data_IF_877397153668
#
_entry.id   IF_877397153668
#
_cell.length_a   1.000
_cell.length_b   1.000
_cell.length_c   1.000
_cell.angle_alpha   90.00
_cell.angle_beta   90.00
_cell.angle_gamma   90.00
#
_symmetry.space_group_name_H-M   'P 1'
#
loop_
_entity.id
_entity.type
_entity.pdbx_description
1 polymer ?
#
# COMPACT_ATOMS: atom_id res chain seq x y z
N UNK A 1 -8.60 -5.58 8.47
CA UNK A 1 -7.58 -5.76 9.04
C UNK A 1 -6.39 -5.43 7.65
N UNK A 2 -6.12 -4.76 6.85
CA UNK A 2 -4.89 -4.24 5.59
C UNK A 2 -3.73 -5.23 6.35
N UNK A 3 -3.44 -6.10 5.78
CA UNK A 3 -2.16 -7.05 6.15
C UNK A 3 -0.66 -5.42 6.14
N UNK A 4 -0.44 -4.98 7.67
CA UNK A 4 0.30 -3.73 7.51
C UNK A 4 1.92 -4.85 7.78
N UNK A 5 2.61 -4.05 6.21
CA UNK A 5 3.91 -4.91 5.81
C UNK A 5 4.41 -4.06 6.82
N UNK A 6 4.70 -4.68 8.20
CA UNK A 6 5.90 -4.42 8.98
C UNK A 6 7.01 -4.44 8.51
N UNK A 7 7.43 -3.13 7.90
CA UNK A 7 8.78 -3.05 7.19
C UNK A 7 9.97 -2.71 8.11
N UNK A 8 10.48 -3.68 8.76
CA UNK A 8 11.92 -3.26 9.31
C UNK A 8 13.00 -3.04 8.55
N UNK A 9 12.97 -1.79 7.77
CA UNK A 9 14.58 -1.81 6.91
C UNK A 9 15.46 -1.64 7.56
N UNK A 10 16.58 -2.30 7.12
CA UNK A 10 18.14 -1.76 8.11
C UNK A 10 18.50 -0.98 6.56
N UNK A 11 19.33 0.38 6.64
CA UNK A 11 20.11 1.10 5.54
C UNK A 11 20.83 -0.03 4.94
N UNK A 12 20.48 -0.11 3.24
CA UNK A 12 21.44 -0.39 2.34
C UNK A 12 21.48 0.16 1.18
N UNK A 13 22.42 1.21 1.45
CA UNK A 13 22.22 2.28 -0.12
C UNK A 13 23.18 1.48 -1.51
N UNK A 14 21.75 0.87 -2.13
CA UNK A 14 22.36 0.61 -3.48
C UNK A 14 21.67 0.90 -4.84
N UNK A 15 22.00 2.09 -5.53
CA UNK A 15 21.09 2.73 -6.60
C UNK A 15 20.84 1.66 -8.18
N UNK A 16 19.78 1.51 -8.65
CA UNK A 16 19.78 2.05 -9.95
C UNK A 16 18.93 1.70 -10.87
N UNK A 17 17.37 2.53 -10.36
CA UNK A 17 16.96 2.77 -12.11
C UNK A 17 16.71 4.46 -12.11
N UNK A 18 16.11 5.25 -13.16
CA UNK A 18 16.07 6.27 -13.44
C UNK A 18 15.01 6.51 -12.44
N UNK A 19 15.15 7.12 -11.34
CA UNK A 19 14.38 7.89 -10.37
C UNK A 19 13.72 8.94 -10.50
N UNK A 20 12.71 8.98 -11.23
CA UNK A 20 12.17 10.19 -11.47
C UNK A 20 12.33 11.04 -10.17
N UNK A 21 12.97 12.32 -10.76
CA UNK A 21 12.99 13.21 -9.97
C UNK A 21 11.93 14.22 -9.60
N UNK A 22 11.60 13.93 -7.99
CA UNK A 22 10.72 15.10 -7.72
C UNK A 22 11.47 16.28 -8.00
N UNK A 23 10.68 17.77 -8.35
CA UNK A 23 10.96 19.25 -8.39
C UNK A 23 10.83 19.53 -6.61
N UNK A 24 11.34 20.03 -6.22
CA UNK A 24 10.79 20.33 -4.84
C UNK A 24 9.64 21.56 -5.30
N UNK A 25 9.81 22.25 -6.12
CA UNK A 25 8.54 23.46 -6.80
C UNK A 25 7.18 22.45 -6.76
N UNK A 26 7.26 20.86 -6.58
CA UNK A 26 5.68 20.55 -6.58
C UNK A 26 5.70 20.30 -5.33
N UNK A 27 6.59 20.85 -4.26
CA UNK A 27 6.10 20.29 -2.72
C UNK A 27 4.78 20.52 -2.40
N UNK A 28 5.02 21.40 -2.75
CA UNK A 28 3.43 22.72 -2.29
C UNK A 28 2.00 22.14 -2.63
N UNK A 29 2.10 21.58 -4.27
CA UNK A 29 0.78 21.09 -5.04
C UNK A 29 0.41 19.32 -3.72
N UNK A 30 1.35 19.00 -3.53
CA UNK A 30 0.68 17.72 -3.38
C UNK A 30 0.77 17.53 -1.92
N UNK A 31 1.46 18.71 -0.88
CA UNK A 31 0.66 18.82 0.18
C UNK A 31 -0.89 19.20 0.53
N UNK A 32 -1.53 20.66 -0.79
CA UNK A 32 -2.49 21.10 -1.07
C UNK A 32 -3.41 19.61 -1.43
N UNK A 33 -2.88 18.51 -2.22
CA UNK A 33 -3.80 17.24 -2.94
C UNK A 33 -3.71 16.63 -0.83
N UNK A 34 -2.91 16.36 -0.56
CA UNK A 34 -3.13 15.57 0.77
C UNK A 34 -3.86 16.19 1.67
N UNK A 35 -3.94 17.57 1.87
CA UNK A 35 -5.02 18.05 3.04
C UNK A 35 -6.41 18.13 2.24
N UNK A 36 -6.58 18.11 0.89
CA UNK A 36 -8.04 17.82 0.50
C UNK A 36 -8.39 16.31 0.70
N UNK A 37 -7.35 15.16 0.54
CA UNK A 37 -7.85 13.81 1.11
C UNK A 37 -7.77 13.99 2.10
N UNK A 38 -7.08 14.12 3.44
CA UNK A 38 -7.44 14.22 4.88
C UNK A 38 -8.77 14.52 5.11
N UNK A 39 -9.28 15.31 4.85
CA UNK A 39 -10.17 16.55 4.71
C UNK A 39 -11.55 15.84 4.53
N UNK A 40 -11.86 15.00 3.36
CA UNK A 40 -12.25 13.80 3.51
C UNK A 40 -12.77 13.21 4.65
N UNK A 41 -11.75 12.37 5.11
CA UNK A 41 -11.16 11.68 6.26
C UNK A 41 -11.78 12.34 7.59
N UNK A 42 -12.48 13.18 7.97
CA UNK A 42 -12.06 14.74 9.07
C UNK A 42 -10.61 14.30 9.58
N UNK A 43 -10.09 13.95 8.79
CA UNK A 43 -8.27 14.62 9.26
C UNK A 43 -7.83 15.66 8.52
N UNK A 44 -6.35 16.14 9.14
CA UNK A 44 -5.53 17.27 8.84
C UNK A 44 -4.29 17.49 9.14
N UNK A 45 -3.44 18.03 8.43
CA UNK A 45 -2.22 18.22 8.43
C UNK A 45 -2.05 19.23 9.43
N UNK A 46 -1.20 18.87 10.23
CA UNK A 46 -0.95 19.50 11.62
C UNK A 46 0.16 20.64 11.05
N UNK A 47 0.62 21.27 12.05
CA UNK A 47 1.73 22.38 11.86
C UNK A 47 3.19 21.57 11.35
N UNK A 48 3.49 22.49 10.80
CA UNK A 48 4.73 21.83 9.57
C UNK A 48 4.67 21.00 9.13
N UNK A 49 3.41 20.52 8.25
CA UNK A 49 2.90 19.62 7.53
C UNK A 49 2.69 18.42 7.98
N UNK A 50 2.88 18.33 9.23
CA UNK A 50 3.43 16.87 10.22
C UNK A 50 1.29 15.81 9.80
N UNK A 51 1.64 14.84 8.93
CA UNK A 51 1.16 13.82 8.55
C UNK A 51 0.10 13.25 9.97
N UNK A 52 -1.21 13.32 10.06
CA UNK A 52 -1.76 12.11 10.82
C UNK A 52 -0.99 11.05 10.98
N UNK A 53 -1.15 10.10 12.01
CA UNK A 53 -0.42 9.09 12.33
C UNK A 53 -0.86 8.30 11.24
N UNK A 54 -0.34 7.19 10.23
CA UNK A 54 -0.84 6.49 9.35
C UNK A 54 -2.18 5.14 9.98
N UNK A 55 -1.80 4.74 11.34
CA UNK A 55 -2.97 4.33 12.13
C UNK A 55 -3.94 5.02 12.33
N UNK A 56 -3.94 6.28 12.69
CA UNK A 56 -5.25 7.23 12.67
C UNK A 56 -6.16 6.85 11.52
N UNK A 57 -5.05 7.73 10.81
CA UNK A 57 -5.35 7.34 8.75
C UNK A 57 -6.55 6.15 8.62
N UNK A 58 -5.84 4.94 8.65
CA UNK A 58 -5.99 3.82 8.35
C UNK A 58 -7.71 3.08 9.05
N UNK A 59 -7.77 4.01 10.44
CA UNK A 59 -9.33 3.54 11.36
C UNK A 59 -10.05 4.69 10.50
N UNK A 60 -9.84 5.96 10.31
CA UNK A 60 -10.38 6.74 9.66
C UNK A 60 -11.19 5.96 8.39
N UNK A 61 -10.12 5.57 7.61
CA UNK A 61 -10.60 5.03 6.25
C UNK A 61 -11.47 3.81 6.20
N UNK A 62 -11.12 3.21 7.49
CA UNK A 62 -11.27 1.69 8.10
C UNK A 62 -12.81 1.59 7.94
N UNK A 63 -13.49 2.51 8.60
CA UNK A 63 -14.89 2.69 8.43
C UNK A 63 -15.51 2.64 7.12
N UNK A 64 -14.84 2.84 5.91
CA UNK A 64 -15.93 2.98 5.20
C UNK A 64 -15.40 1.73 4.03
N UNK A 65 -13.81 1.42 4.47
CA UNK A 65 -12.83 -0.09 4.04
C UNK A 65 -14.11 -1.08 4.33
N UNK A 66 -14.16 -1.15 5.79
CA UNK A 66 -14.90 -2.36 6.50
C UNK A 66 -16.14 -1.75 6.91
N UNK A 67 -16.46 -1.24 6.27
CA UNK A 67 -18.43 -1.11 7.32
C UNK A 67 -18.95 -1.54 5.70
N UNK A 68 -19.71 -2.31 5.75
CA UNK A 68 -20.98 -2.12 5.18
C UNK A 68 -21.65 -2.55 3.81
N UNK A 69 -20.73 -2.57 2.83
CA UNK A 69 -20.94 -3.12 1.67
C UNK A 69 -20.14 -2.40 0.74
N UNK A 70 -20.25 -2.79 -0.71
CA UNK A 70 -18.95 -2.51 -2.00
C UNK A 70 -19.23 -1.24 -2.17
N UNK A 71 -20.27 -0.58 -1.90
CA UNK A 71 -20.92 0.93 -2.25
C UNK A 71 -19.64 1.69 -1.41
N UNK A 72 -19.72 1.81 -0.15
CA UNK A 72 -18.46 2.14 0.58
C UNK A 72 -16.78 1.80 0.07
N UNK A 73 -16.79 0.96 -0.62
CA UNK A 73 -15.42 0.53 -1.15
C UNK A 73 -15.38 1.56 -2.24
N UNK A 74 -16.60 1.56 -3.20
CA UNK A 74 -16.31 2.28 -4.23
C UNK A 74 -16.14 3.98 -3.65
N UNK A 75 -16.96 4.48 -3.17
CA UNK A 75 -16.71 5.59 -2.42
C UNK A 75 -15.33 6.00 -2.31
N UNK A 76 -14.21 4.57 -1.42
CA UNK A 76 -13.02 4.60 -1.33
C UNK A 76 -12.19 5.15 -2.35
N UNK A 77 -12.66 4.32 -3.43
CA UNK A 77 -11.70 4.86 -4.64
C UNK A 77 -12.55 6.05 -5.40
N UNK A 78 -13.50 6.30 -4.85
CA UNK A 78 -13.38 7.85 -5.62
C UNK A 78 -12.65 8.77 -5.09
N UNK A 79 -12.64 8.56 -3.49
CA UNK A 79 -11.85 9.72 -2.63
C UNK A 79 -10.40 9.43 -3.61
N UNK A 80 -9.88 7.93 -3.39
CA UNK A 80 -8.70 7.75 -4.22
C UNK A 80 -8.42 8.14 -5.33
N UNK A 81 -8.68 8.24 -6.38
CA UNK A 81 -8.94 8.52 -7.31
C UNK A 81 -8.95 10.11 -7.77
N UNK A 82 -9.82 10.96 -7.31
CA UNK A 82 -9.05 12.04 -6.63
C UNK A 82 -7.60 13.04 -5.74
N UNK A 83 -7.59 12.08 -5.29
CA UNK A 83 -6.03 12.05 -4.97
C UNK A 83 -4.95 12.13 -5.92
N UNK A 84 -5.26 10.83 -6.44
CA UNK A 84 -4.21 10.77 -7.29
C UNK A 84 -4.20 11.44 -8.76
N UNK A 85 -5.05 12.12 -9.62
CA UNK A 85 -6.03 13.44 -10.08
C UNK A 85 -5.19 14.27 -9.67
N UNK A 86 -5.52 15.10 -8.21
CA UNK A 86 -4.43 15.94 -7.62
C UNK A 86 -2.93 16.10 -8.02
N UNK A 87 -2.68 14.77 -7.41
CA UNK A 87 -1.14 14.38 -7.73
C UNK A 87 -0.64 14.76 -8.59
N UNK A 88 -1.34 13.75 -9.56
CA UNK A 88 -1.03 13.95 -11.32
C UNK A 88 0.18 13.37 -11.64
N UNK A 89 0.81 14.21 -12.55
CA UNK A 89 2.48 14.10 -12.80
C UNK A 89 3.20 14.52 -11.76
N UNK A 90 3.05 14.95 -10.90
CA UNK A 90 3.85 15.30 -9.14
C UNK A 90 3.78 13.60 -8.47
N UNK A 91 3.43 12.47 -9.19
CA UNK A 91 3.13 11.03 -8.42
C UNK A 91 4.92 10.84 -8.21
N UNK A 92 5.79 11.12 -8.88
CA UNK A 92 7.69 10.91 -8.61
C UNK A 92 7.87 11.41 -7.38
N UNK A 93 6.82 12.47 -6.73
CA UNK A 93 7.22 12.95 -5.15
C UNK A 93 7.09 12.04 -4.00
N UNK A 94 5.79 10.96 -4.75
CA UNK A 94 5.05 10.25 -3.57
C UNK A 94 6.45 8.60 -3.42
N UNK A 95 7.43 9.30 -3.10
CA UNK A 95 8.26 8.01 -2.70
C UNK A 95 9.25 8.18 -1.17
N UNK A 96 9.88 6.84 -0.83
CA UNK A 96 10.15 6.38 0.81
C UNK A 96 11.32 7.95 0.45
N UNK A 97 12.17 8.74 -0.44
CA UNK A 97 12.97 9.87 -0.17
C UNK A 97 12.89 10.89 -0.20
N UNK A 98 11.99 11.60 -0.99
CA UNK A 98 11.24 12.68 -1.05
C UNK A 98 10.05 12.98 -0.38
N UNK A 99 9.24 11.66 -0.20
CA UNK A 99 7.79 12.07 1.08
C UNK A 99 8.18 13.00 2.07
N UNK A 100 9.29 12.46 3.12
CA UNK A 100 9.59 12.96 4.23
C UNK A 100 10.14 14.41 4.06
N UNK A 101 10.35 15.18 3.16
CA UNK A 101 10.80 16.27 2.58
C UNK A 101 9.54 17.21 2.57
N UNK A 102 8.57 16.51 1.95
CA UNK A 102 7.16 17.04 1.81
C UNK A 102 6.32 17.27 3.05
N UNK A 103 7.16 16.22 3.59
CA UNK A 103 5.82 16.24 5.44
C UNK A 103 6.83 15.64 6.55
N UNK A 104 6.60 16.57 7.57
CA UNK A 104 6.87 15.88 9.02
C UNK A 104 6.28 14.46 9.12
N UNK A 105 6.64 13.68 9.03
CA UNK A 105 6.36 12.28 9.27
C UNK A 105 7.43 11.04 9.55
N UNK A 106 6.69 10.09 10.39
CA UNK A 106 8.08 8.90 11.19
C UNK A 106 8.42 8.53 10.00
N UNK A 107 9.57 7.33 10.34
CA UNK A 107 10.59 6.61 9.01
C UNK A 107 9.10 5.56 8.74
N UNK A 108 8.58 4.98 10.08
CA UNK A 108 7.17 3.79 9.42
C UNK A 108 6.27 4.48 8.93
N UNK A 109 5.68 5.56 9.29
CA UNK A 109 4.73 5.83 8.46
C UNK A 109 4.66 6.16 7.33
N UNK A 110 6.11 7.01 6.73
CA UNK A 110 6.27 6.97 5.76
C UNK A 110 6.38 5.75 4.58
N UNK A 111 6.47 4.81 4.70
CA UNK A 111 6.33 4.13 4.11
C UNK A 111 5.01 3.54 3.89
N UNK A 112 4.44 3.57 4.61
CA UNK A 112 2.82 3.05 4.27
C UNK A 112 2.39 4.13 4.13
N UNK A 113 2.58 5.03 4.08
CA UNK A 113 1.54 6.40 3.43
C UNK A 113 2.14 5.78 1.55
N UNK A 114 3.14 6.06 1.50
CA UNK A 114 3.54 5.42 0.08
C UNK A 114 2.62 4.54 -0.81
N UNK A 115 3.28 3.41 0.44
CA UNK A 115 2.67 2.22 -0.46
C UNK A 115 1.30 2.39 -0.78
N UNK A 116 0.39 3.11 0.50
CA UNK A 116 -0.56 3.01 0.64
C UNK A 116 -1.43 3.97 -0.95
N UNK A 117 -0.68 4.95 -1.22
CA UNK A 117 -0.97 5.68 -2.25
C UNK A 117 -1.08 4.80 -3.81
N UNK A 118 0.25 3.78 -4.25
CA UNK A 118 0.22 3.39 -5.26
C UNK A 118 -0.71 2.43 -5.16
N UNK A 119 -0.55 1.78 -3.98
CA UNK A 119 -1.88 0.40 -3.86
C UNK A 119 -3.45 0.65 -4.07
N UNK A 120 -3.71 1.94 -3.20
CA UNK A 120 -5.05 2.26 -3.46
C UNK A 120 -5.31 2.72 -4.91
N UNK A 121 -4.34 3.16 -5.65
CA UNK A 121 -4.43 3.42 -7.30
C UNK A 121 -4.64 2.16 -7.84
N UNK A 122 -4.29 1.04 -7.46
CA UNK A 122 -3.56 0.21 -8.21
C UNK A 122 -5.70 -0.70 -7.96
N UNK A 123 -5.68 -0.40 -6.64
CA UNK A 123 -7.07 -1.31 -6.24
C UNK A 123 -8.24 -0.55 -7.08
N UNK A 124 -8.09 0.88 -7.09
CA UNK A 124 -9.06 1.35 -7.48
C UNK A 124 -9.08 1.97 -9.31
N UNK A 125 -8.43 1.64 -9.32
CA UNK A 125 -7.99 1.78 -11.20
C UNK A 125 -7.61 0.67 -11.72
N UNK A 126 -6.73 -0.04 -11.63
CA UNK A 126 -6.19 -1.55 -12.36
C UNK A 126 -7.44 -2.77 -12.00
N UNK A 127 -7.33 -2.81 -10.88
CA UNK A 127 -7.95 -4.03 -10.36
C UNK A 127 -9.49 -4.01 -9.65
N UNK A 128 -10.12 -2.14 -10.12
CA UNK A 128 -11.38 -1.78 -9.65
C UNK A 128 -12.43 -3.13 -9.61
N UNK A 129 -12.01 -3.80 -10.77
CA UNK A 129 -13.41 -4.29 -11.13
C UNK A 129 -13.52 -5.65 -10.27
N UNK A 130 -11.96 -6.40 -9.69
CA UNK A 130 -12.06 -7.42 -8.73
C UNK A 130 -12.02 -7.09 -7.42
N UNK A 131 -11.56 -5.66 -6.81
CA UNK A 131 -11.89 -5.21 -5.82
C UNK A 131 -13.18 -4.99 -5.19
N UNK A 132 -14.35 -4.77 -6.53
CA UNK A 132 -15.67 -4.58 -6.01
C UNK A 132 -16.55 -5.80 -6.39
N UNK A 133 -16.32 -6.07 -7.13
CA UNK A 133 -17.00 -8.03 -7.04
C UNK A 133 -16.74 -8.73 -6.45
N UNK A 134 -15.37 -8.90 -5.58
CA UNK A 134 -15.31 -9.79 -4.58
C UNK A 134 -14.93 -9.23 -3.10
N UNK A 135 -15.23 -7.68 -2.96
CA UNK A 135 -15.02 -7.13 -2.17
C UNK A 135 -15.96 -7.61 -0.58
N UNK A 136 -16.78 -8.68 -0.66
CA UNK A 136 -17.23 -9.37 0.68
C UNK A 136 -15.97 -10.28 0.97
N UNK A 137 -15.26 -11.09 0.09
CA UNK A 137 -15.10 -12.33 0.36
C UNK A 137 -13.49 -11.51 0.42
N UNK A 138 -12.79 -10.78 0.41
CA UNK A 138 -11.40 -10.49 0.28
C UNK A 138 -11.48 -9.55 1.66
N UNK A 139 -12.64 -8.71 1.94
CA UNK A 139 -12.73 -8.42 3.19
C UNK A 139 -13.04 -9.07 4.63
N UNK A 140 -13.19 -10.25 4.35
CA UNK A 140 -13.77 -11.39 4.87
C UNK A 140 -12.54 -11.97 5.51
N UNK A 141 -11.34 -11.92 4.28
CA UNK A 141 -10.06 -12.39 4.81
C UNK A 141 -9.31 -12.15 6.17
N UNK A 142 -9.40 -10.99 6.42
CA UNK A 142 -8.77 -10.18 7.34
C UNK A 142 -9.47 -10.77 9.16
N UNK A 143 -10.48 -11.49 8.64
CA UNK A 143 -11.24 -11.82 9.86
C UNK A 143 -11.04 -13.46 10.12
N UNK A 144 -11.28 -14.20 8.71
CA UNK A 144 -11.45 -15.84 8.57
C UNK A 144 -9.73 -16.18 8.59
N UNK A 145 -9.09 -15.38 7.73
CA UNK A 145 -8.05 -15.67 7.50
C UNK A 145 -7.03 -15.16 8.16
N UNK A 146 -7.10 -14.53 9.39
CA UNK A 146 -5.94 -13.77 10.07
C UNK A 146 -5.38 -14.53 10.86
N UNK A 147 -5.26 -15.46 11.38
CA UNK A 147 -4.29 -16.68 12.07
C UNK A 147 -3.29 -17.14 10.44
N UNK A 148 -3.52 -16.93 9.18
CA UNK A 148 -2.57 -17.41 8.39
C UNK A 148 -1.94 -16.44 7.80
N UNK A 149 -2.89 -15.01 8.08
CA UNK A 149 -1.80 -13.69 7.47
C UNK A 149 -0.53 -13.73 8.64
N UNK A 150 -1.20 -13.26 10.04
CA UNK A 150 -0.09 -13.40 10.97
C UNK A 150 0.92 -14.31 11.26
N UNK A 151 0.51 -15.81 10.68
CA UNK A 151 1.98 -16.52 10.31
C UNK A 151 2.48 -15.67 9.49
N UNK A 152 2.00 -15.50 7.85
CA UNK A 152 3.07 -15.13 6.91
C UNK A 152 4.09 -13.95 7.69
N UNK A 153 3.10 -13.35 8.57
CA UNK A 153 3.98 -11.96 9.09
C UNK A 153 4.99 -11.89 9.96
N UNK A 154 4.51 -13.18 10.91
CA UNK A 154 5.63 -13.94 11.93
C UNK A 154 6.66 -14.14 11.22
N UNK A 155 6.44 -15.02 9.87
CA UNK A 155 7.96 -15.66 8.64
C UNK A 155 8.81 -14.77 8.39
N UNK A 156 7.75 -13.52 8.19
CA UNK A 156 8.25 -12.41 7.26
C UNK A 156 9.89 -11.76 8.49
N UNK A 157 8.88 -11.75 9.74
CA UNK A 157 10.10 -10.60 10.89
C UNK A 157 10.96 -11.94 11.07
N UNK A 158 10.54 -12.99 10.92
CA UNK A 158 11.66 -14.33 11.47
C UNK A 158 13.39 -13.83 9.95
N UNK A 159 12.60 -14.15 8.77
CA UNK A 159 13.65 -14.09 7.63
C UNK A 159 14.23 -12.69 7.82
N UNK A 160 13.40 -12.00 8.17
CA UNK A 160 15.00 -10.34 8.51
C UNK A 160 15.67 -10.96 9.73
N UNK A 161 15.24 -11.04 10.92
CA UNK A 161 16.55 -11.67 12.26
C UNK A 161 17.41 -13.04 11.55
N UNK A 162 16.97 -13.62 10.48
CA UNK A 162 17.99 -14.32 10.34
C UNK A 162 18.89 -13.35 8.99
N UNK A 163 18.35 -12.52 8.64
CA UNK A 163 19.40 -11.89 7.41
C UNK A 163 19.25 -12.32 6.31
N UNK A 164 17.88 -12.81 5.94
CA UNK A 164 17.60 -13.51 4.28
C UNK A 164 17.42 -11.97 3.45
N UNK A 165 17.97 -11.82 2.52
CA UNK A 165 17.85 -11.12 1.46
C UNK A 165 16.58 -10.40 1.34
N UNK A 166 16.44 -9.02 2.01
CA UNK A 166 14.91 -8.42 1.88
C UNK A 166 14.13 -8.57 0.72
N UNK A 167 14.58 -8.27 -0.75
CA UNK A 167 13.84 -9.01 -1.38
C UNK A 167 13.30 -10.28 -1.64
N UNK A 168 13.86 -11.59 -1.17
CA UNK A 168 13.95 -12.77 -1.23
C UNK A 168 13.17 -12.91 0.13
N UNK A 169 13.00 -11.92 1.24
CA UNK A 169 11.98 -12.36 2.70
C UNK A 169 10.78 -11.91 1.79
N UNK A 170 10.61 -11.00 1.34
CA UNK A 170 9.25 -9.96 0.62
C UNK A 170 8.48 -11.23 -0.28
N UNK A 171 9.63 -11.69 -1.12
CA UNK A 171 8.80 -12.35 -2.16
C UNK A 171 7.98 -13.75 -1.38
N UNK A 172 8.34 -14.53 -0.36
CA UNK A 172 7.57 -15.10 0.47
C UNK A 172 7.12 -14.70 1.55
N UNK A 173 6.96 -13.50 1.52
CA UNK A 173 5.86 -13.11 2.08
C UNK A 173 4.65 -13.03 1.42
N UNK A 174 4.73 -12.37 0.27
CA UNK A 174 3.79 -12.61 -0.80
C UNK A 174 3.63 -13.53 -1.76
N UNK A 175 4.12 -14.51 -1.35
CA UNK A 175 3.52 -15.69 -1.85
C UNK A 175 2.44 -16.73 -0.86
N UNK A 176 3.11 -16.49 0.83
CA UNK A 176 2.45 -16.88 1.51
C UNK A 176 0.97 -16.06 1.54
N UNK A 177 1.04 -15.08 1.48
CA UNK A 177 -0.28 -14.09 1.60
C UNK A 177 -0.89 -14.64 0.22
N UNK A 178 -0.79 -14.61 -0.80
CA UNK A 178 -1.73 -15.48 -1.90
C UNK A 178 -2.32 -16.33 -1.67
N UNK A 179 -1.29 -17.61 -1.22
CA UNK A 179 -2.00 -18.61 -0.71
C UNK A 179 -3.21 -18.59 -0.08
N UNK A 180 -3.08 -17.60 1.08
CA UNK A 180 -4.03 -17.35 2.12
C UNK A 180 -5.18 -16.68 1.16
N UNK A 181 -5.18 -15.78 0.79
CA UNK A 181 -6.45 -14.78 -0.29
C UNK A 181 -7.31 -16.42 -1.48
N UNK A 182 -5.93 -16.94 -1.91
CA UNK A 182 -6.42 -18.24 -2.71
C UNK A 182 -7.21 -19.00 -1.75
N UNK A 183 -6.76 -19.28 -0.82
CA UNK A 183 -7.05 -20.65 0.15
C UNK A 183 -9.17 -20.05 0.47
N UNK A 184 -9.01 -18.74 0.48
CA UNK A 184 -10.60 -18.38 1.48
C UNK A 184 -11.28 -17.94 0.06
N UNK A 185 -11.08 -17.16 -0.91
CA UNK A 185 -11.80 -16.39 -2.21
C UNK A 185 -11.12 -16.90 -3.33
N UNK A 186 -10.64 -17.80 -3.54
CA UNK A 186 -10.01 -18.55 -5.00
C UNK A 186 -9.01 -17.68 -5.76
N UNK A 187 -8.50 -18.62 -7.02
CA UNK A 187 -7.36 -17.86 -8.11
C UNK A 187 -7.16 -16.39 -8.01
N UNK A 188 -8.17 -16.06 -8.34
CA UNK A 188 -8.61 -14.52 -8.80
C UNK A 188 -8.04 -13.50 -7.13
N UNK A 189 -8.81 -13.89 -6.59
CA UNK A 189 -8.00 -13.22 -4.70
C UNK A 189 -6.50 -13.49 -4.31
N UNK A 190 -6.56 -14.72 -4.70
CA UNK A 190 -4.36 -15.09 -5.01
C UNK A 190 -3.80 -14.07 -5.60
N UNK A 191 -4.50 -14.05 -6.76
CA UNK A 191 -3.51 -13.25 -8.10
C UNK A 191 -3.57 -11.68 -7.37
N UNK A 192 -5.01 -11.14 -7.07
CA UNK A 192 -5.18 -10.09 -6.28
C UNK A 192 -4.24 -9.44 -5.43
N UNK A 193 -4.17 -9.75 -4.02
CA UNK A 193 -3.19 -9.65 -3.07
C UNK A 193 -1.51 -10.16 -3.73
N UNK A 194 -1.12 -11.23 -4.81
CA UNK A 194 0.27 -10.99 -5.37
C UNK A 194 0.51 -9.61 -5.84
N UNK A 195 -0.70 -9.21 -7.02
CA UNK A 195 -0.17 -8.04 -7.51
C UNK A 195 0.03 -6.68 -7.15
N UNK A 196 -1.02 -6.71 -5.63
CA UNK A 196 -1.18 -5.72 -4.93
C UNK A 196 -0.17 -5.92 -3.76
N UNK A 197 0.59 -6.48 -3.82
CA UNK A 197 1.84 -6.32 -2.99
C UNK A 197 2.69 -6.04 -4.15
N UNK A 198 2.78 -6.52 -4.87
CA UNK A 198 4.25 -5.97 -6.04
C UNK A 198 3.96 -4.67 -6.55
N UNK A 199 2.83 -4.17 -6.51
CA UNK A 199 2.90 -2.79 -6.32
C UNK A 199 3.16 -1.81 -5.15
N UNK A 200 3.37 -2.46 -4.17
CA UNK A 200 3.51 -1.99 -2.93
C UNK A 200 5.30 -2.24 -3.10
N UNK A 201 5.64 -3.09 -3.33
CA UNK A 201 7.11 -3.16 -3.31
C UNK A 201 7.75 -2.27 -4.30
N UNK A 202 7.33 -2.62 -5.44
CA UNK A 202 8.04 -1.48 -6.63
C UNK A 202 8.45 -0.29 -6.07
N UNK A 203 7.32 0.30 -5.03
CA UNK A 203 7.52 1.79 -4.86
C UNK A 203 7.93 1.98 -3.30
N UNK A 204 7.75 0.98 -2.38
CA UNK A 204 8.99 1.30 -1.13
C UNK A 204 10.22 0.75 -1.46
N UNK A 205 10.86 -0.53 -2.14
CA UNK A 205 11.88 -1.35 -2.11
C UNK A 205 12.02 -1.70 -3.79
N UNK A 206 12.27 -0.54 -4.48
CA UNK A 206 12.55 -0.52 -5.99
C UNK A 206 13.64 -1.69 -6.72
N UNK A 207 14.68 -1.52 -5.40
CA UNK A 207 15.75 -2.71 -5.67
C UNK A 207 15.16 -4.03 -5.92
N UNK A 208 14.03 -4.55 -5.21
CA UNK A 208 13.35 -5.88 -5.43
C UNK A 208 12.77 -5.49 -6.94
N UNK A 209 12.40 -4.52 -7.60
CA UNK A 209 11.94 -4.75 -8.43
C UNK A 209 12.36 -6.12 -9.86
N UNK A 210 13.88 -6.84 -9.82
CA UNK A 210 14.03 -7.23 -11.23
C UNK A 210 13.65 -8.73 -10.04
N UNK A 211 13.47 -9.02 -9.25
CA UNK A 211 13.22 -10.41 -8.71
C UNK A 211 11.66 -10.49 -8.11
N UNK A 212 10.89 -9.65 -8.20
CA UNK A 212 9.19 -9.43 -7.95
C UNK A 212 9.21 -11.38 -8.19
N UNK A 213 8.19 -11.87 -7.57
CA UNK A 213 7.04 -12.62 -7.72
C UNK A 213 6.34 -12.39 -9.19
N UNK A 214 6.54 -13.59 -10.26
CA UNK A 214 5.40 -13.08 -11.24
C UNK A 214 3.77 -13.76 -10.83
N UNK A 215 3.19 -12.73 -10.75
CA UNK A 215 1.79 -12.97 -10.17
C UNK A 215 0.64 -13.22 -11.26
N UNK A 216 -0.25 -14.36 -11.24
CA UNK A 216 -1.04 -14.75 -12.34
C UNK A 216 -2.00 -13.79 -12.85
N UNK A 217 -2.36 -13.59 -14.04
CA UNK A 217 -3.46 -12.73 -14.37
C UNK A 217 -4.81 -13.04 -13.71
N UNK A 218 -5.62 -12.42 -13.87
CA UNK A 218 -6.90 -12.16 -12.87
C UNK A 218 -7.90 -13.53 -14.38
N UNK A 219 -9.07 -14.23 -14.27
CA UNK A 219 -9.66 -15.65 -14.64
C UNK A 219 -10.54 -14.34 -15.14
N UNK A 220 -10.46 -14.43 -16.94
CA UNK A 220 -11.24 -13.52 -17.71
C UNK A 220 -12.66 -14.06 -18.23
#
# INVERSE_FOLDING_TARGET
MKAFIFLAIALFTVSTAAQQYCDPAQYASVRQCYSQYFNTYNLTIGANATLPSYIAFAQSRGKDELGFNNLNMAKVCLIQNTLSNCIGQNSACINPTDFPKIFSVNNTDNYEYVEDFFVGIYECQTAYNITISNFYCLASVGKNGFNSIAQCETQLNTDIANQVPICTAENTFVTCLSNVYQSYCGNDAGAYICNVENVALTHVLPQCIPTLNNCPAYST
#
